data_IF_381705633754
#
_entry.id   IF_381705633754
#
_cell.length_a   1.000
_cell.length_b   1.000
_cell.length_c   1.000
_cell.angle_alpha   90.00
_cell.angle_beta   90.00
_cell.angle_gamma   90.00
#
_symmetry.space_group_name_H-M   'P 1'
#
loop_
_entity.id
_entity.type
_entity.pdbx_description
1 polymer ?
#
# COMPACT_ATOMS: atom_id res chain seq x y z
N UNK A 1 -3.22 -3.41 -14.03
CA UNK A 1 -3.88 -4.10 -13.11
C UNK A 1 -3.33 -3.92 -12.03
N UNK A 2 -3.84 -3.65 -11.17
CA UNK A 2 -3.62 -3.73 -9.57
C UNK A 2 -2.66 -5.47 -9.47
N UNK A 3 -1.79 -5.35 -8.73
CA UNK A 3 -1.08 -6.37 -8.47
C UNK A 3 -1.81 -7.41 -7.21
N UNK A 4 -2.18 -6.33 -6.18
CA UNK A 4 -2.34 -6.12 -5.16
C UNK A 4 -3.96 -5.85 -4.38
N UNK A 5 -5.05 -6.14 -3.94
CA UNK A 5 -5.92 -5.62 -3.48
C UNK A 5 -5.83 -5.95 -2.16
N UNK A 6 -6.68 -4.64 -1.30
CA UNK A 6 -7.27 -4.93 0.15
C UNK A 6 -8.25 -4.14 0.55
N UNK A 7 -9.10 -4.52 0.77
CA UNK A 7 -10.50 -3.89 2.06
C UNK A 7 -10.01 -3.84 2.79
N UNK A 8 -10.49 -2.14 3.56
CA UNK A 8 -10.44 -2.01 4.83
C UNK A 8 -11.29 -2.68 5.56
N UNK A 9 -10.90 -2.88 7.00
CA UNK A 9 -11.72 -3.66 7.89
C UNK A 9 -13.03 -3.22 7.97
N UNK A 10 -13.14 -2.09 7.67
CA UNK A 10 -14.71 -1.64 7.72
C UNK A 10 -15.78 -1.55 6.56
N UNK A 11 -15.17 -1.88 5.49
CA UNK A 11 -15.62 -2.39 4.19
C UNK A 11 -15.72 -0.66 3.16
N UNK A 12 -15.20 0.17 3.49
CA UNK A 12 -15.75 1.87 2.91
C UNK A 12 -14.64 1.95 1.93
N UNK A 13 -13.49 1.48 1.77
CA UNK A 13 -12.27 1.63 1.40
C UNK A 13 -11.58 0.48 0.74
N UNK A 14 -10.79 0.34 -0.78
CA UNK A 14 -10.58 -0.87 -1.25
C UNK A 14 -8.59 0.19 -1.58
N UNK A 15 -7.60 -0.62 -1.08
CA UNK A 15 -6.62 -0.02 -1.20
C UNK A 15 -5.87 -1.29 -2.51
N UNK A 16 -5.48 0.01 -3.87
CA UNK A 16 -4.84 -0.99 -4.59
C UNK A 16 -3.06 -0.77 -4.83
N UNK A 17 -2.98 -1.84 -4.83
CA UNK A 17 -1.10 -1.50 -5.24
C UNK A 17 -1.08 -1.37 -6.79
N UNK A 18 0.07 -0.68 -7.06
CA UNK A 18 0.64 -0.29 -8.26
C UNK A 18 1.51 -1.39 -9.05
N UNK A 19 0.77 -1.73 -10.38
CA UNK A 19 2.10 -2.61 -11.41
C UNK A 19 3.67 -2.31 -10.93
N UNK A 20 4.44 -3.31 -11.24
CA UNK A 20 5.35 -3.15 -11.51
C UNK A 20 6.23 -2.37 -13.03
N UNK A 21 7.32 -2.10 -13.41
CA UNK A 21 7.68 -1.84 -14.63
C UNK A 21 7.31 0.16 -15.36
N UNK A 22 6.36 0.28 -15.01
CA UNK A 22 5.61 1.63 -15.23
C UNK A 22 5.24 2.73 -14.27
N UNK A 23 6.17 3.75 -14.43
CA UNK A 23 6.32 5.03 -12.93
C UNK A 23 4.92 5.19 -14.03
N UNK A 24 3.86 6.05 -12.81
CA UNK A 24 4.10 6.91 -11.54
C UNK A 24 4.31 5.17 -10.66
N UNK A 25 4.71 4.75 -9.73
CA UNK A 25 4.54 3.65 -8.52
C UNK A 25 3.84 4.03 -7.41
N UNK A 26 2.12 4.50 -7.65
CA UNK A 26 1.31 5.37 -6.71
C UNK A 26 0.81 3.84 -6.53
N UNK A 27 0.67 3.80 -5.31
CA UNK A 27 -0.92 2.65 -4.86
C UNK A 27 -2.24 3.87 -4.75
N UNK A 28 -3.13 3.33 -5.23
CA UNK A 28 -4.72 4.27 -4.65
C UNK A 28 -5.76 3.86 -3.71
N UNK A 29 -6.13 4.66 -2.86
CA UNK A 29 -7.20 4.33 -1.85
C UNK A 29 -8.86 4.64 -2.48
N UNK A 30 -9.30 3.78 -2.94
CA UNK A 30 -10.82 4.09 -3.00
C UNK A 30 -12.15 4.30 -2.30
N UNK A 31 -12.63 5.01 -2.52
CA UNK A 31 -14.01 4.49 -1.85
C UNK A 31 -14.89 3.41 -2.27
N UNK A 32 -15.26 2.89 -1.63
CA UNK A 32 -16.28 1.75 -2.01
C UNK A 32 -17.63 2.39 -1.49
N UNK A 33 -18.52 1.92 -2.41
CA UNK A 33 -18.34 1.31 -4.00
C UNK A 33 -18.35 2.27 -4.77
N UNK A 34 -18.03 3.74 -4.30
CA UNK A 34 -18.47 4.69 -5.23
C UNK A 34 -16.89 4.30 -6.38
N UNK A 35 -15.90 3.91 -5.95
CA UNK A 35 -15.00 3.73 -7.03
C UNK A 35 -13.84 5.67 -6.93
N UNK A 36 -14.05 6.16 -6.12
CA UNK A 36 -13.95 7.52 -6.15
C UNK A 36 -12.52 7.34 -5.49
N UNK A 37 -11.29 7.96 -5.95
CA UNK A 37 -9.80 8.27 -5.56
C UNK A 37 -9.61 9.00 -4.14
N UNK A 38 -9.86 8.61 -2.90
CA UNK A 38 -9.53 9.20 -1.55
C UNK A 38 -8.27 9.72 -1.65
N UNK A 39 -7.16 8.88 -1.85
CA UNK A 39 -5.87 9.36 -1.51
C UNK A 39 -4.73 8.61 -2.52
N UNK A 40 -4.02 9.10 -2.88
CA UNK A 40 -2.73 8.49 -3.72
C UNK A 40 -1.27 8.31 -2.91
N UNK A 41 -0.98 7.23 -2.42
CA UNK A 41 0.42 6.65 -1.84
C UNK A 41 1.79 6.98 -2.54
N UNK A 42 2.32 8.05 -2.52
CA UNK A 42 3.47 8.16 -3.59
C UNK A 42 5.18 7.93 -2.33
N UNK A 43 5.59 7.37 -2.43
CA UNK A 43 6.51 7.13 -1.60
C UNK A 43 7.50 5.54 -2.02
N UNK A 44 6.86 4.88 -2.74
CA UNK A 44 7.72 3.54 -3.25
C UNK A 44 8.68 3.95 -4.38
N UNK A 45 9.69 3.31 -4.53
CA UNK A 45 10.83 3.72 -5.13
C UNK A 45 10.55 2.70 -6.30
N UNK A 46 10.21 1.84 -6.33
CA UNK A 46 9.65 0.50 -7.00
C UNK A 46 8.27 0.08 -6.79
N UNK A 47 8.17 -1.41 -7.50
CA UNK A 47 7.02 -1.82 -7.54
C UNK A 47 6.38 -2.06 -6.41
N UNK A 48 5.28 -2.40 -6.06
CA UNK A 48 4.03 -2.66 -4.59
C UNK A 48 3.74 -3.95 -4.84
N UNK A 49 4.25 -5.15 -4.44
CA UNK A 49 3.55 -6.25 -4.90
C UNK A 49 2.82 -6.80 -3.56
N UNK A 50 2.81 -6.24 -2.27
CA UNK A 50 1.56 -6.57 -1.06
C UNK A 50 1.50 -4.98 -0.02
N UNK A 51 0.12 -5.65 0.07
CA UNK A 51 -1.21 -4.75 0.14
C UNK A 51 -1.80 -4.92 1.29
N UNK A 52 -1.90 -4.47 2.64
CA UNK A 52 -2.64 -5.04 3.58
C UNK A 52 -3.43 -3.52 4.02
N UNK A 53 -4.38 -3.68 5.29
CA UNK A 53 -5.44 -2.64 5.90
C UNK A 53 -5.61 -3.27 7.14
N UNK A 54 -5.64 -2.69 8.25
CA UNK A 54 -5.66 -2.86 8.91
C UNK A 54 -6.67 -1.55 10.01
N UNK A 55 -7.61 -1.54 11.33
CA UNK A 55 -7.49 -0.15 12.02
C UNK A 55 -7.60 -0.78 13.43
N UNK A 56 -6.75 0.58 13.67
CA UNK A 56 -6.30 0.55 15.28
C UNK A 56 -6.94 1.68 16.03
N UNK A 57 -7.49 1.48 16.74
CA UNK A 57 -8.57 2.84 17.74
C UNK A 57 -9.16 3.83 16.94
N UNK A 58 -10.12 3.23 16.33
CA UNK A 58 -10.65 3.79 15.07
C UNK A 58 -10.01 4.33 13.91
N UNK A 59 -8.55 4.35 13.88
CA UNK A 59 -7.56 4.85 12.47
C UNK A 59 -7.53 3.54 11.96
N UNK A 60 -7.76 4.11 10.88
CA UNK A 60 -7.20 3.37 9.26
C UNK A 60 -5.93 3.30 8.96
N UNK A 61 -5.26 1.73 9.54
CA UNK A 61 -3.67 2.08 9.13
C UNK A 61 -3.85 0.98 7.76
N UNK A 62 -2.94 1.83 6.57
CA UNK A 62 -2.95 0.62 5.56
C UNK A 62 -0.83 0.67 5.08
N UNK A 63 -0.68 -0.57 4.66
CA UNK A 63 0.52 -1.26 5.08
C UNK A 63 0.90 -2.02 3.41
N UNK A 64 1.76 -0.97 2.77
CA UNK A 64 2.34 -1.82 1.62
C UNK A 64 3.97 -2.00 1.37
N UNK A 65 3.66 -3.21 0.83
CA UNK A 65 5.32 -3.75 0.73
C UNK A 65 5.75 -3.64 -0.46
N UNK A 66 6.91 -3.37 -0.99
CA UNK A 66 7.63 -2.99 -2.40
C UNK A 66 8.88 -3.70 -2.59
N UNK A 67 9.62 -3.93 -4.17
CA UNK A 67 10.81 -3.72 -4.02
C UNK A 67 11.92 -4.91 -4.05
N UNK A 68 12.96 -4.26 -4.56
CA UNK A 68 14.50 -4.68 -4.40
C UNK A 68 15.16 -4.15 -3.58
N UNK A 69 14.28 -3.13 -2.76
CA UNK A 69 14.74 -2.67 -1.36
C UNK A 69 13.98 -2.81 -0.17
N UNK A 70 13.08 -3.70 -0.41
CA UNK A 70 12.76 -4.47 0.70
C UNK A 70 11.91 -3.65 1.81
N UNK A 71 11.14 -2.79 1.12
CA UNK A 71 10.57 -1.43 2.19
C UNK A 71 9.08 -2.10 1.79
N UNK A 72 8.93 -1.30 3.24
CA UNK A 72 7.74 -1.59 4.21
C UNK A 72 7.26 0.31 4.62
N UNK A 73 6.52 0.48 3.80
CA UNK A 73 5.41 1.96 4.24
C UNK A 73 4.45 1.75 4.77
N UNK A 74 4.20 2.34 6.45
CA UNK A 74 2.63 2.33 6.48
C UNK A 74 1.95 3.88 6.72
N UNK A 75 1.23 3.71 6.26
CA UNK A 75 0.27 5.03 5.99
C UNK A 75 -1.08 5.53 6.75
N UNK A 76 -1.28 6.62 7.08
CA UNK A 76 -3.10 6.86 7.24
C UNK A 76 -3.72 7.00 5.76
N UNK A 77 -5.36 7.17 6.41
CA UNK A 77 -5.83 7.08 5.53
C UNK A 77 -5.91 8.20 4.13
N UNK A 78 -5.05 8.97 4.67
CA UNK A 78 -5.02 10.49 3.85
C UNK A 78 -3.60 10.87 3.06
N UNK A 79 -2.66 9.65 3.37
CA UNK A 79 -1.86 8.99 2.07
C UNK A 79 0.10 9.14 3.09
N UNK A 80 -0.33 10.05 4.03
CA UNK A 80 0.83 9.87 4.55
C UNK A 80 1.79 8.80 5.10
N UNK A 81 3.26 9.32 4.88
CA UNK A 81 3.82 7.86 5.92
C UNK A 81 3.82 8.45 6.85
N UNK A 82 3.51 7.13 8.03
CA UNK A 82 3.53 6.86 9.74
C UNK A 82 4.64 6.56 9.80
N UNK A 83 5.34 5.29 9.00
CA UNK A 83 6.49 4.70 9.19
C UNK A 83 7.17 4.32 8.05
N UNK A 84 8.37 4.02 8.08
CA UNK A 84 9.13 3.30 6.90
C UNK A 84 10.00 2.28 7.82
N UNK A 85 9.51 0.93 7.44
CA UNK A 85 10.60 0.02 7.39
C UNK A 85 11.44 -1.00 6.41
N UNK A 86 12.51 -1.73 6.26
CA UNK A 86 13.00 -2.61 6.40
C UNK A 86 12.46 -3.53 5.91
N UNK A 87 12.49 -5.12 5.16
CA UNK A 87 11.75 -6.09 5.57
C UNK A 87 12.87 -6.80 6.29
N UNK A 88 13.45 -7.39 7.35
CA UNK A 88 14.13 -8.17 7.66
C UNK A 88 14.42 -9.74 6.77
N UNK A 89 15.47 -9.78 5.66
CA UNK A 89 15.54 -10.67 5.19
C UNK A 89 15.96 -10.18 3.53
N UNK A 90 17.29 -10.74 3.04
CA UNK A 90 18.29 -10.28 2.24
C UNK A 90 17.45 -11.47 1.48
N UNK A 91 17.48 -11.24 0.81
CA UNK A 91 17.20 -11.84 -1.32
C UNK A 91 18.04 -13.51 -0.72
N UNK A 92 16.73 -14.71 -0.80
CA UNK A 92 17.20 -15.66 -0.96
C UNK A 92 17.61 -15.81 -1.95
N UNK A 93 19.15 -16.40 -2.58
CA UNK A 93 19.69 -16.96 -3.50
C UNK A 93 19.59 -18.45 -2.99
N UNK A 94 19.27 -19.39 -3.47
CA UNK A 94 19.70 -20.47 -3.44
C UNK A 94 21.27 -21.01 -3.59
#
# INVERSE_FOLDING_TARGET
MPLALAFSPDGRYLLAGSRPDKPPLICYLYEFPSGKVKAAFKGHKNSVFAVAATQRDGRLILATGGGEAHEILLWDEAGRILSRMESVGTRILS
#
